data_IF_867243782099
#
_entry.id   IF_867243782099
#
_cell.length_a   1.000
_cell.length_b   1.000
_cell.length_c   1.000
_cell.angle_alpha   90.00
_cell.angle_beta   90.00
_cell.angle_gamma   90.00
#
_symmetry.space_group_name_H-M   'P 1'
#
loop_
_entity.id
_entity.type
_entity.pdbx_description
1 polymer ?
#
# COMPACT_ATOMS: atom_id res chain seq x y z
N UNK A 1 -60.79 -6.78 46.44
CA UNK A 1 -61.11 -7.54 45.58
C UNK A 1 -60.26 -7.04 44.10
N UNK A 2 -59.31 -6.12 44.18
CA UNK A 2 -58.64 -5.25 42.93
C UNK A 2 -57.00 -5.48 42.82
N UNK A 3 -56.67 -6.14 43.11
CA UNK A 3 -55.17 -6.30 42.49
C UNK A 3 -54.44 -7.06 41.88
N UNK A 4 -54.99 -8.01 40.68
CA UNK A 4 -54.78 -9.07 39.84
C UNK A 4 -54.38 -8.78 38.39
N UNK A 5 -54.85 -6.90 38.26
CA UNK A 5 -54.50 -5.91 36.89
C UNK A 5 -53.73 -5.31 36.90
N UNK A 6 -52.00 -5.43 37.54
CA UNK A 6 -51.60 -4.59 37.32
C UNK A 6 -49.88 -4.97 36.85
N UNK A 7 -49.94 -6.17 36.99
CA UNK A 7 -49.10 -7.26 36.69
C UNK A 7 -48.55 -7.28 35.26
N UNK A 8 -49.60 -7.49 34.24
CA UNK A 8 -49.19 -7.29 32.31
C UNK A 8 -48.82 -6.27 32.45
N UNK A 9 -48.36 -4.92 32.36
CA UNK A 9 -47.82 -3.88 31.43
C UNK A 9 -45.99 -3.41 31.86
N UNK A 10 -45.76 -4.46 32.24
CA UNK A 10 -44.27 -4.06 32.67
C UNK A 10 -42.94 -5.07 32.13
N UNK A 11 -43.67 -5.54 30.85
CA UNK A 11 -43.03 -6.35 29.77
C UNK A 11 -42.94 -6.36 28.94
N UNK A 12 -42.47 -5.28 27.73
CA UNK A 12 -42.13 -4.84 26.76
C UNK A 12 -41.07 -3.47 26.66
N UNK A 13 -40.04 -3.70 27.56
CA UNK A 13 -38.81 -3.02 27.20
C UNK A 13 -37.33 -4.05 27.06
N UNK A 14 -37.53 -4.62 25.94
CA UNK A 14 -36.33 -5.21 24.93
C UNK A 14 -35.17 -3.98 24.67
N UNK A 15 -34.17 -3.81 25.54
CA UNK A 15 -32.87 -3.12 25.06
C UNK A 15 -32.94 -3.87 23.86
N UNK A 16 -33.05 -3.36 22.46
CA UNK A 16 -32.30 -3.78 21.28
C UNK A 16 -31.03 -3.60 21.75
N UNK A 17 -30.12 -4.58 22.01
CA UNK A 17 -28.27 -4.28 21.96
C UNK A 17 -28.44 -4.30 20.31
N UNK A 18 -28.40 -2.99 19.70
CA UNK A 18 -27.21 -3.20 18.84
C UNK A 18 -26.32 -3.47 18.43
N UNK A 19 -25.93 -4.62 17.97
CA UNK A 19 -24.91 -5.26 17.70
C UNK A 19 -23.97 -4.35 17.32
N UNK A 20 -23.16 -3.58 17.78
CA UNK A 20 -22.20 -2.32 16.85
C UNK A 20 -21.23 -3.67 16.26
N UNK A 21 -21.87 -4.04 14.75
CA UNK A 21 -20.74 -4.56 14.37
C UNK A 21 -19.50 -3.89 13.95
N UNK A 22 -17.97 -5.00 15.17
CA UNK A 22 -17.11 -3.98 14.84
C UNK A 22 -17.03 -3.79 13.70
N UNK A 23 -17.16 -2.32 12.97
CA UNK A 23 -16.31 -1.82 12.10
C UNK A 23 -14.72 -2.23 11.50
N UNK A 24 -14.89 -3.26 10.96
CA UNK A 24 -13.28 -3.64 10.49
C UNK A 24 -13.15 -2.60 9.83
N UNK A 25 -12.19 -1.77 10.77
CA UNK A 25 -10.95 -0.24 10.17
C UNK A 25 -10.21 -1.41 9.36
N UNK A 26 -10.08 -0.78 8.26
CA UNK A 26 -9.41 -1.92 6.62
C UNK A 26 -8.39 -0.81 6.93
N UNK A 27 -7.36 -1.44 7.55
CA UNK A 27 -5.82 -0.75 7.84
C UNK A 27 -5.48 -0.32 6.40
N UNK A 28 -5.29 1.06 6.41
CA UNK A 28 -4.50 1.10 4.92
C UNK A 28 -3.14 0.00 4.80
N UNK A 29 -3.04 -0.45 3.60
CA UNK A 29 -1.62 -0.77 3.14
C UNK A 29 -1.12 0.29 2.97
N UNK A 30 0.10 0.18 3.40
CA UNK A 30 1.55 1.21 3.25
C UNK A 30 2.84 0.64 2.49
N UNK A 31 3.20 0.47 1.24
CA UNK A 31 4.20 0.18 1.26
C UNK A 31 5.57 1.40 0.60
N UNK A 32 6.69 0.74 1.26
CA UNK A 32 7.94 1.82 0.73
C UNK A 32 8.64 1.26 -0.36
N UNK A 33 8.42 2.32 -1.32
CA UNK A 33 8.90 1.88 -2.97
C UNK A 33 10.28 2.45 -2.76
N UNK A 34 11.29 2.00 -3.35
CA UNK A 34 12.86 2.93 -3.51
C UNK A 34 12.40 2.66 -5.16
N UNK A 35 13.14 3.89 -6.00
CA UNK A 35 13.64 4.15 -7.34
C UNK A 35 14.91 3.98 -7.53
N UNK A 36 15.47 3.00 -8.74
CA UNK A 36 16.92 3.35 -9.05
C UNK A 36 17.29 5.13 -9.33
N UNK A 37 16.45 5.91 -9.43
CA UNK A 37 16.23 7.63 -9.83
C UNK A 37 16.72 8.34 -9.20
N UNK A 38 17.33 9.26 -9.27
CA UNK A 38 18.28 10.15 -8.46
C UNK A 38 17.27 11.23 -8.46
N UNK A 39 17.10 12.47 -7.65
CA UNK A 39 16.50 13.32 -7.25
C UNK A 39 15.87 13.84 -8.62
N UNK A 40 16.37 14.76 -9.57
CA UNK A 40 15.99 15.01 -11.15
C UNK A 40 14.56 14.45 -11.57
N UNK A 41 14.87 13.04 -11.85
CA UNK A 41 14.03 12.09 -12.60
C UNK A 41 13.19 11.64 -12.07
N UNK A 42 13.79 11.48 -10.09
CA UNK A 42 12.37 11.24 -9.44
C UNK A 42 11.10 12.29 -9.55
N UNK A 43 11.50 13.56 -9.02
CA UNK A 43 10.76 14.66 -8.72
C UNK A 43 10.08 15.03 -9.65
N UNK A 44 10.30 15.24 -11.59
CA UNK A 44 9.75 15.39 -12.58
C UNK A 44 9.11 14.40 -12.67
N UNK A 45 9.05 12.87 -12.44
CA UNK A 45 8.18 11.97 -13.56
C UNK A 45 8.02 10.84 -12.36
N UNK A 46 8.33 10.33 -11.64
CA UNK A 46 8.11 9.56 -10.39
C UNK A 46 7.40 10.08 -9.74
N UNK A 47 7.57 11.21 -8.66
CA UNK A 47 6.58 11.67 -7.82
C UNK A 47 5.67 12.25 -8.23
N UNK A 48 5.27 12.76 -9.41
CA UNK A 48 3.36 12.98 -9.55
C UNK A 48 3.30 11.56 -10.35
N UNK A 49 3.63 10.47 -10.60
CA UNK A 49 2.76 9.66 -10.44
C UNK A 49 2.06 8.94 -9.42
N UNK A 50 2.84 8.30 -8.49
CA UNK A 50 3.07 7.90 -7.28
C UNK A 50 2.30 9.20 -6.36
N UNK A 51 2.14 10.30 -6.44
CA UNK A 51 0.73 11.48 -5.73
C UNK A 51 -0.26 11.06 -6.61
N UNK A 52 -0.44 10.75 -7.51
CA UNK A 52 -1.62 10.40 -8.40
C UNK A 52 -2.03 9.14 -8.35
N UNK A 53 -1.26 8.16 -7.69
CA UNK A 53 -1.49 7.00 -7.30
C UNK A 53 -2.53 6.82 -6.06
N UNK A 54 -1.56 7.84 -5.43
CA UNK A 54 -2.35 7.61 -3.69
C UNK A 54 -3.45 8.28 -3.40
N UNK A 55 -2.88 9.62 -4.51
CA UNK A 55 -5.21 9.97 -4.34
C UNK A 55 -6.38 9.27 -4.63
N UNK A 56 -5.81 8.49 -6.01
CA UNK A 56 -7.21 7.53 -6.34
C UNK A 56 -6.96 6.74 -5.35
N UNK A 57 -5.99 5.84 -5.08
CA UNK A 57 -6.21 4.98 -3.84
C UNK A 57 -6.76 5.26 -2.65
N UNK A 58 -6.70 6.50 -2.18
CA UNK A 58 -7.10 7.20 -0.71
C UNK A 58 -6.63 6.53 0.28
N UNK A 59 -7.62 5.84 1.33
CA UNK A 59 -7.48 5.09 2.24
C UNK A 59 -7.07 3.97 2.16
N UNK A 60 -7.30 3.53 1.14
CA UNK A 60 -6.93 1.76 0.99
C UNK A 60 -5.67 1.48 0.92
N UNK A 61 -4.89 2.04 0.08
CA UNK A 61 -3.33 1.79 -0.18
C UNK A 61 -2.10 3.10 -0.25
N UNK A 62 -1.67 3.39 0.76
CA UNK A 62 -0.48 4.45 0.48
C UNK A 62 1.20 3.85 0.14
N UNK A 63 1.89 4.61 -0.99
CA UNK A 63 2.82 4.47 -1.35
C UNK A 63 3.89 5.91 -1.20
N UNK A 64 4.83 5.16 -0.28
CA UNK A 64 5.75 6.22 0.13
C UNK A 64 6.91 6.25 -0.74
N UNK A 65 7.04 6.73 -1.44
CA UNK A 65 8.52 7.25 -2.39
C UNK A 65 9.94 6.95 -1.96
N UNK A 66 11.50 6.10 -2.03
CA UNK A 66 12.11 6.67 -1.81
C UNK A 66 13.07 6.66 -2.72
N UNK A 67 14.13 7.22 -3.62
CA UNK A 67 15.16 7.75 -4.20
C UNK A 67 15.80 6.67 -4.24
N UNK A 68 17.24 6.93 -5.42
CA UNK A 68 18.18 6.19 -4.87
C UNK A 68 19.45 6.11 -3.87
N UNK A 69 19.57 4.89 -3.24
CA UNK A 69 20.63 4.72 -2.25
C UNK A 69 19.65 5.59 -0.99
N UNK A 70 18.23 5.47 -0.81
CA UNK A 70 17.91 6.27 0.63
C UNK A 70 17.49 4.93 1.83
N UNK A 71 17.18 4.29 1.05
CA UNK A 71 16.92 2.77 1.78
C UNK A 71 17.96 1.68 1.53
N UNK A 72 18.00 1.39 -0.05
CA UNK A 72 19.50 0.82 0.34
C UNK A 72 20.17 0.87 -0.99
N UNK A 73 21.45 0.26 -1.31
CA UNK A 73 21.88 0.21 -2.60
C UNK A 73 21.14 0.51 -3.81
N UNK A 74 21.45 1.04 -4.85
CA UNK A 74 20.51 0.90 -5.92
C UNK A 74 20.71 -0.22 -6.18
N UNK A 75 22.15 -0.87 -6.49
CA UNK A 75 22.58 -2.54 -7.15
C UNK A 75 22.02 -3.24 -5.77
N UNK A 76 21.38 -2.95 -4.78
CA UNK A 76 20.59 -3.89 -4.16
C UNK A 76 19.31 -4.25 -4.06
N UNK A 77 18.57 -3.33 -4.86
CA UNK A 77 17.11 -3.23 -5.24
C UNK A 77 16.62 -4.30 -4.76
N UNK A 78 16.89 -5.24 -5.80
CA UNK A 78 16.32 -6.39 -6.29
C UNK A 78 16.36 -7.64 -4.89
N UNK A 79 17.26 -7.32 -4.26
CA UNK A 79 17.76 -8.48 -3.02
C UNK A 79 16.44 -7.77 -1.99
N UNK A 80 16.84 -6.65 -1.72
CA UNK A 80 16.07 -5.87 -0.81
C UNK A 80 14.51 -6.35 -1.15
N UNK A 81 13.64 -6.07 -2.31
CA UNK A 81 12.83 -6.84 -2.30
C UNK A 81 12.81 -8.32 -2.15
N UNK A 82 13.39 -9.04 -2.72
CA UNK A 82 12.69 -10.46 -2.26
C UNK A 82 13.21 -10.74 -0.75
N UNK A 83 13.93 -10.02 0.20
CA UNK A 83 14.21 -9.99 1.54
C UNK A 83 12.96 -9.61 2.24
N UNK A 84 12.01 -8.58 1.74
CA UNK A 84 10.45 -8.12 1.91
C UNK A 84 11.50 -6.66 2.81
N UNK A 85 12.69 -6.12 2.44
CA UNK A 85 13.12 -4.86 3.43
C UNK A 85 12.49 -3.91 2.83
N UNK A 86 12.20 -3.61 1.31
CA UNK A 86 11.25 -2.89 0.67
C UNK A 86 9.78 -3.74 0.14
N UNK A 87 9.26 -2.41 -0.10
CA UNK A 87 7.70 -3.27 -0.61
C UNK A 87 7.22 -3.46 -1.90
N UNK A 88 8.24 -2.19 -2.53
CA UNK A 88 8.40 -2.03 -4.00
C UNK A 88 9.27 -1.82 -4.92
N UNK A 89 9.75 -2.01 -5.65
CA UNK A 89 10.94 -1.41 -6.61
C UNK A 89 10.44 -0.94 -7.83
N UNK A 90 10.98 0.64 -8.25
CA UNK A 90 10.42 0.90 -9.66
C UNK A 90 12.42 1.02 -10.06
N UNK A 91 12.56 0.40 -10.66
CA UNK A 91 13.98 0.25 -11.56
C UNK A 91 13.82 -0.08 -13.15
N UNK A 92 14.45 0.13 -14.06
CA UNK A 92 14.81 -0.05 -15.55
C UNK A 92 15.55 -1.63 -15.69
N UNK A 93 15.87 -1.70 -17.12
CA UNK A 93 16.02 -3.64 -17.20
C UNK A 93 17.42 -3.47 -17.25
N UNK A 94 18.29 -2.61 -17.05
CA UNK A 94 19.63 -2.23 -17.17
C UNK A 94 20.36 -2.83 -15.33
N UNK A 95 19.65 -2.37 -14.70
CA UNK A 95 19.51 -2.15 -13.33
C UNK A 95 19.27 -3.41 -12.37
N UNK A 96 18.48 -4.14 -13.58
CA UNK A 96 17.73 -5.79 -13.43
C UNK A 96 19.20 -6.94 -14.05
N UNK A 97 20.03 -6.31 -14.41
CA UNK A 97 21.10 -7.05 -15.41
C UNK A 97 22.20 -7.83 -14.34
N UNK A 98 22.34 -7.46 -13.28
CA UNK A 98 22.99 -8.52 -12.42
C UNK A 98 22.15 -9.77 -11.18
N UNK A 99 20.92 -9.70 -11.14
CA UNK A 99 20.09 -10.36 -10.99
C UNK A 99 19.29 -11.52 -11.47
N UNK A 100 18.99 -10.92 -13.28
CA UNK A 100 18.51 -11.03 -14.10
C UNK A 100 19.57 -10.85 -15.66
N UNK A 101 19.43 -11.92 -16.15
CA UNK A 101 20.85 -11.60 -17.12
C UNK A 101 19.74 -11.79 -18.15
N UNK A 102 18.70 -11.66 -18.49
CA UNK A 102 17.81 -11.80 -19.89
C UNK A 102 17.15 -10.37 -19.55
N UNK A 103 17.11 -9.59 -18.74
CA UNK A 103 16.58 -8.43 -18.68
C UNK A 103 17.75 -7.31 -19.56
N UNK A 104 19.23 -7.39 -19.62
CA UNK A 104 20.28 -6.90 -20.50
C UNK A 104 19.56 -6.91 -22.43
N UNK A 105 18.85 -7.81 -22.57
CA UNK A 105 17.99 -8.04 -23.86
C UNK A 105 17.21 -7.63 -24.15
N UNK A 106 16.07 -6.29 -22.98
CA UNK A 106 15.20 -5.72 -23.22
C UNK A 106 15.68 -4.15 -23.63
N UNK A 107 16.47 -3.94 -22.72
CA UNK A 107 17.08 -2.18 -22.73
C UNK A 107 17.72 -2.18 -24.30
N UNK A 108 17.93 -2.87 -25.13
CA UNK A 108 19.12 -2.58 -25.79
C UNK A 108 18.97 -3.58 -27.35
N UNK A 109 17.34 -3.26 -27.28
CA UNK A 109 16.86 -3.55 -28.69
C UNK A 109 16.09 -1.85 -29.78
N UNK A 110 16.92 -2.11 -30.76
CA UNK A 110 16.94 -1.05 -31.33
C UNK A 110 14.99 -0.23 -31.79
N UNK A 111 14.26 -1.00 -32.05
CA UNK A 111 13.14 -1.03 -31.65
C UNK A 111 12.10 -1.26 -30.87
N UNK A 112 12.55 -1.38 -29.66
CA UNK A 112 11.93 -1.39 -28.23
C UNK A 112 11.04 0.07 -27.84
#
# INVERSE_FOLDING_TARGET
>A
MTTRRKFLTAAAATPAAALAAPAIAQSTIRWRMQTYAGPALAEHVIDPAIEMFNKIAGDRMQIELFYADQLVPTGELFQALQRGTIDAVQSDDDSMASPTEVTVFGGYFPFG
#
